data_IF_245570422737
#
_entry.id   IF_245570422737
#
_cell.length_a   1.000
_cell.length_b   1.000
_cell.length_c   1.000
_cell.angle_alpha   90.00
_cell.angle_beta   90.00
_cell.angle_gamma   90.00
#
_symmetry.space_group_name_H-M   'P 1'
#
loop_
_entity.id
_entity.type
_entity.pdbx_description
1 polymer ?
#
# COMPACT_ATOMS: atom_id res chain seq x y z
N UNK A 1 -60.11 -14.74 -24.47
CA UNK A 1 -58.93 -13.65 -24.88
C UNK A 1 -58.27 -12.91 -23.57
N UNK A 2 -58.96 -12.15 -22.78
CA UNK A 2 -58.22 -10.95 -21.79
C UNK A 2 -58.12 -11.57 -20.61
N UNK A 3 -58.65 -13.15 -20.30
CA UNK A 3 -57.56 -14.22 -19.26
C UNK A 3 -56.31 -14.87 -19.68
N UNK A 4 -56.06 -14.76 -20.96
CA UNK A 4 -54.87 -15.23 -21.50
C UNK A 4 -53.87 -14.10 -21.19
N UNK A 5 -54.54 -12.62 -21.60
CA UNK A 5 -53.66 -11.72 -21.50
C UNK A 5 -52.82 -11.31 -20.15
N UNK A 6 -53.90 -11.46 -19.23
CA UNK A 6 -53.77 -11.02 -17.50
C UNK A 6 -52.85 -12.32 -17.09
N UNK A 7 -52.92 -13.83 -17.43
CA UNK A 7 -51.82 -14.56 -17.65
C UNK A 7 -50.38 -14.39 -17.89
N UNK A 8 -50.32 -14.11 -18.86
CA UNK A 8 -49.14 -13.95 -19.78
C UNK A 8 -48.16 -12.71 -18.83
N UNK A 9 -49.34 -11.91 -18.57
CA UNK A 9 -48.60 -10.61 -18.14
C UNK A 9 -48.18 -10.69 -16.54
N UNK A 10 -48.85 -11.61 -15.60
CA UNK A 10 -48.40 -12.22 -14.63
C UNK A 10 -46.90 -13.45 -14.41
N UNK A 11 -47.08 -13.82 -15.88
CA UNK A 11 -45.69 -14.84 -16.09
C UNK A 11 -44.36 -13.91 -15.98
N UNK A 12 -45.00 -12.46 -17.17
CA UNK A 12 -43.74 -11.82 -17.24
C UNK A 12 -42.98 -10.49 -16.29
N UNK A 13 -44.38 -10.64 -14.85
CA UNK A 13 -43.92 -9.49 -13.90
C UNK A 13 -42.77 -10.49 -12.99
N UNK A 14 -43.62 -12.14 -13.05
CA UNK A 14 -43.02 -12.87 -12.73
C UNK A 14 -41.17 -13.52 -12.95
N UNK A 15 -41.16 -13.69 -14.44
CA UNK A 15 -39.92 -13.81 -14.34
C UNK A 15 -39.20 -12.47 -14.45
N UNK A 16 -39.75 -11.52 -14.68
CA UNK A 16 -38.68 -9.81 -14.37
C UNK A 16 -38.38 -10.21 -12.88
N UNK A 17 -39.34 -9.80 -12.09
CA UNK A 17 -39.13 -10.18 -10.77
C UNK A 17 -37.54 -11.46 -9.86
N UNK A 18 -37.75 -12.97 -11.26
CA UNK A 18 -36.60 -13.72 -10.62
C UNK A 18 -35.03 -12.94 -10.95
N UNK A 19 -35.43 -12.43 -12.18
CA UNK A 19 -34.43 -11.95 -12.92
C UNK A 19 -33.61 -10.79 -12.02
N UNK A 20 -34.73 -9.84 -11.51
CA UNK A 20 -33.95 -9.02 -10.96
C UNK A 20 -33.74 -9.56 -9.56
N UNK A 21 -33.78 -10.41 -9.09
CA UNK A 21 -33.19 -11.12 -7.89
C UNK A 21 -32.16 -12.28 -8.00
N UNK A 22 -32.24 -12.44 -9.19
CA UNK A 22 -30.73 -13.25 -9.29
C UNK A 22 -29.84 -12.15 -9.72
N UNK A 23 -30.27 -11.16 -10.57
CA UNK A 23 -29.23 -10.22 -10.69
C UNK A 23 -28.94 -9.39 -9.43
N UNK A 24 -29.26 -8.99 -8.26
CA UNK A 24 -29.24 -8.78 -7.06
C UNK A 24 -28.65 -9.82 -6.59
N UNK A 25 -28.40 -11.00 -6.49
CA UNK A 25 -27.75 -12.10 -5.60
C UNK A 25 -26.19 -12.30 -6.08
N UNK A 26 -26.39 -11.82 -7.46
CA UNK A 26 -25.15 -12.41 -8.10
C UNK A 26 -24.10 -10.30 -8.06
N UNK A 27 -24.78 -9.41 -8.15
CA UNK A 27 -24.44 -8.23 -7.15
C UNK A 27 -23.34 -8.45 -6.12
N UNK A 28 -24.79 -8.92 -5.20
CA UNK A 28 -23.98 -9.26 -3.71
C UNK A 28 -23.10 -10.44 -3.36
N UNK A 29 -22.87 -11.36 -4.24
CA UNK A 29 -21.93 -12.11 -4.17
C UNK A 29 -20.81 -11.79 -4.94
N UNK A 30 -20.91 -11.11 -6.01
CA UNK A 30 -19.76 -9.98 -5.99
C UNK A 30 -18.63 -9.09 -5.45
N UNK A 31 -19.75 -8.72 -4.82
CA UNK A 31 -19.09 -7.54 -3.63
C UNK A 31 -18.52 -7.85 -2.68
N UNK A 32 -19.15 -9.66 -2.43
CA UNK A 32 -18.51 -10.30 -1.25
C UNK A 32 -17.31 -10.80 -1.51
N UNK A 33 -17.42 -11.13 -2.71
CA UNK A 33 -16.09 -11.65 -3.31
C UNK A 33 -15.22 -10.87 -3.07
N UNK A 34 -14.91 -9.56 -3.71
CA UNK A 34 -13.83 -8.47 -3.84
C UNK A 34 -14.02 -8.15 -2.44
N UNK A 35 -15.02 -7.80 -1.13
CA UNK A 35 -14.58 -7.45 -0.02
C UNK A 35 -13.65 -8.87 0.69
N UNK A 36 -13.89 -9.63 0.43
CA UNK A 36 -13.41 -10.84 0.74
C UNK A 36 -11.65 -11.13 0.32
N UNK A 37 -11.49 -10.30 -0.96
CA UNK A 37 -10.12 -10.75 -1.63
C UNK A 37 -9.43 -9.22 -0.66
N UNK A 38 -10.41 -8.24 -0.73
CA UNK A 38 -9.27 -7.03 0.03
C UNK A 38 -8.78 -7.04 1.51
N UNK A 39 -9.61 -8.19 2.13
CA UNK A 39 -9.01 -8.20 3.51
C UNK A 39 -7.78 -9.53 2.98
N UNK A 40 -7.69 -10.24 1.93
CA UNK A 40 -6.63 -10.88 1.78
C UNK A 40 -4.81 -10.40 1.78
N UNK A 41 -3.90 -11.12 2.67
CA UNK A 41 -2.40 -10.10 2.48
C UNK A 41 -2.08 -10.22 1.28
N UNK A 42 -1.47 -9.22 1.04
CA UNK A 42 -0.61 -8.80 -0.09
C UNK A 42 0.62 -9.78 -0.52
N UNK A 43 0.57 -9.86 -1.44
CA UNK A 43 2.43 -10.21 -1.95
C UNK A 43 3.43 -9.13 -2.13
N UNK A 44 4.49 -9.26 -2.27
CA UNK A 44 4.97 -8.23 -1.98
C UNK A 44 5.51 -6.91 -2.98
N UNK A 45 4.98 -7.55 -4.10
CA UNK A 45 4.90 -6.86 -5.31
C UNK A 45 3.24 -5.83 -5.31
N UNK A 46 2.85 -6.65 -4.91
CA UNK A 46 1.07 -5.98 -4.78
C UNK A 46 1.28 -5.08 -3.23
N UNK A 47 1.98 -5.02 -2.41
CA UNK A 47 2.46 -4.19 -1.45
C UNK A 47 2.84 -2.78 -1.74
N UNK A 48 4.27 -3.49 -3.08
CA UNK A 48 5.38 -2.36 -3.27
C UNK A 48 4.12 -1.14 -4.67
N UNK A 49 3.51 -1.84 -5.33
CA UNK A 49 2.57 -1.11 -6.22
C UNK A 49 2.19 -0.01 -5.33
N UNK A 50 1.08 -1.18 -4.20
CA UNK A 50 -0.11 -0.01 -3.42
C UNK A 50 0.56 1.00 -2.78
N UNK A 51 1.64 0.91 -2.13
CA UNK A 51 2.63 1.73 -1.15
C UNK A 51 2.94 2.91 -2.63
N UNK A 52 3.80 2.71 -3.23
CA UNK A 52 3.86 3.66 -4.37
C UNK A 52 2.73 4.38 -5.02
N UNK A 53 1.82 3.54 -5.49
CA UNK A 53 0.59 4.37 -6.35
C UNK A 53 -0.53 5.27 -5.12
N UNK A 54 -0.77 4.68 -3.88
CA UNK A 54 -1.76 5.39 -2.78
C UNK A 54 -1.15 6.07 -1.82
N UNK A 55 0.24 5.89 -1.36
CA UNK A 55 0.87 6.43 -0.33
C UNK A 55 1.98 7.19 -0.77
N UNK A 56 3.56 6.99 -1.75
CA UNK A 56 4.33 7.75 -2.02
C UNK A 56 3.72 8.80 -3.22
N UNK A 57 3.22 8.56 -3.99
CA UNK A 57 2.76 9.34 -4.63
C UNK A 57 1.09 10.51 -4.33
N UNK A 58 0.45 9.94 -3.27
CA UNK A 58 -0.14 10.92 -1.91
C UNK A 58 0.40 12.07 -1.25
N UNK A 59 1.80 12.35 -1.39
CA UNK A 59 2.92 13.19 -0.53
C UNK A 59 2.54 14.45 -1.40
N UNK A 60 2.09 15.14 -0.25
CA UNK A 60 1.28 16.74 -0.52
C UNK A 60 2.41 17.78 0.57
N UNK A 61 2.99 19.02 0.04
CA UNK A 61 3.56 19.61 0.71
C UNK A 61 2.88 21.10 0.95
N UNK A 62 3.51 21.75 1.94
CA UNK A 62 2.66 23.07 1.97
C UNK A 62 3.29 23.84 1.35
N UNK A 63 2.71 24.68 0.31
CA UNK A 63 3.29 25.64 -0.37
C UNK A 63 3.28 27.21 -0.28
N UNK A 64 2.16 27.41 1.17
CA UNK A 64 2.42 29.28 1.78
C UNK A 64 3.43 28.55 2.93
N UNK A 65 4.58 29.40 2.42
CA UNK A 65 5.68 29.24 3.55
C UNK A 65 5.35 29.84 4.44
N UNK A 66 4.51 30.80 4.99
CA UNK A 66 3.61 31.32 5.87
C UNK A 66 3.67 30.39 6.82
N UNK A 67 2.71 29.00 6.49
CA UNK A 67 2.23 27.78 7.64
C UNK A 67 2.99 26.86 7.61
N UNK A 68 4.30 26.97 7.22
CA UNK A 68 5.10 26.27 7.37
C UNK A 68 6.43 26.48 8.41
N UNK A 69 6.91 25.34 9.10
CA UNK A 69 7.92 25.91 10.34
C UNK A 69 8.59 26.85 9.58
N UNK A 70 8.87 28.11 10.51
CA UNK A 70 9.46 29.43 10.37
C UNK A 70 11.75 28.74 10.60
N UNK A 71 12.25 29.26 9.95
CA UNK A 71 13.68 28.83 10.63
C UNK A 71 14.32 28.90 9.30
N UNK A 72 16.00 28.75 9.64
CA UNK A 72 16.61 28.86 8.98
C UNK A 72 17.30 27.15 9.03
N UNK A 73 16.61 26.19 7.67
CA UNK A 73 16.51 24.82 7.91
C UNK A 73 18.43 24.26 7.37
N UNK A 74 19.17 25.17 6.82
CA UNK A 74 20.42 24.99 6.37
C UNK A 74 21.50 25.11 6.92
N UNK A 75 21.29 26.26 8.16
CA UNK A 75 22.12 26.17 9.51
C UNK A 75 21.76 25.25 10.83
N UNK A 76 21.84 24.32 10.91
CA UNK A 76 21.39 23.60 12.18
C UNK A 76 22.63 23.46 13.06
N UNK A 77 22.35 23.73 14.07
CA UNK A 77 23.60 24.32 15.45
C UNK A 77 23.55 22.59 15.96
N UNK A 78 24.65 22.29 15.71
CA UNK A 78 24.73 20.83 16.58
C UNK A 78 24.38 19.66 16.05
N UNK A 79 24.00 19.66 14.11
CA UNK A 79 23.45 18.81 13.34
C UNK A 79 24.37 18.41 12.39
N UNK A 80 24.77 17.02 12.49
CA UNK A 80 25.40 16.80 10.93
C UNK A 80 24.00 16.53 9.79
N UNK A 81 24.63 17.63 8.99
CA UNK A 81 24.04 17.63 7.38
C UNK A 81 24.41 17.10 6.46
N UNK A 82 24.33 16.96 5.23
CA UNK A 82 24.75 17.12 3.88
C UNK A 82 25.02 18.03 3.20
N UNK A 83 25.67 18.39 2.79
CA UNK A 83 26.04 19.98 2.19
C UNK A 83 25.95 19.95 0.71
N UNK A 84 26.03 18.46 0.13
CA UNK A 84 25.61 18.41 -1.32
C UNK A 84 24.99 16.62 -1.46
N UNK A 85 24.36 17.48 -2.54
CA UNK A 85 23.45 16.52 -2.79
C UNK A 85 24.08 15.27 -4.25
N UNK A 86 24.86 14.14 -4.26
CA UNK A 86 25.63 13.94 -6.07
C UNK A 86 24.28 12.57 -5.76
N UNK A 87 24.34 12.48 -7.22
CA UNK A 87 24.04 10.92 -7.66
C UNK A 87 24.55 10.03 -7.35
N UNK A 88 23.88 8.49 -6.47
CA UNK A 88 24.11 7.54 -6.72
C UNK A 88 24.44 6.62 -7.88
N UNK A 89 25.58 7.26 -8.41
CA UNK A 89 25.86 6.34 -9.85
C UNK A 89 25.45 4.58 -9.66
N UNK A 90 25.82 4.27 -9.08
CA UNK A 90 25.88 2.64 -8.68
C UNK A 90 24.28 2.21 -8.05
N UNK A 91 23.55 2.83 -7.96
CA UNK A 91 22.38 2.48 -7.31
C UNK A 91 21.53 1.75 -8.18
N UNK A 92 21.37 2.02 -9.43
CA UNK A 92 20.59 1.19 -10.20
C UNK A 92 20.93 -0.76 -10.40
N UNK A 93 22.49 -0.65 -10.50
CA UNK A 93 23.07 -1.61 -10.78
C UNK A 93 22.97 -2.67 -9.41
N UNK A 94 23.27 -2.21 -8.36
CA UNK A 94 23.20 -2.86 -7.20
C UNK A 94 21.74 -2.69 -6.74
N UNK A 95 20.68 -2.60 -6.77
CA UNK A 95 19.08 -2.73 -7.22
C UNK A 95 18.57 -3.73 -8.22
N UNK A 96 19.26 -3.87 -9.01
CA UNK A 96 19.60 -5.07 -9.70
C UNK A 96 19.61 -6.21 -9.20
N UNK A 97 20.54 -6.00 -8.40
CA UNK A 97 21.81 -7.16 -8.11
C UNK A 97 20.71 -7.62 -6.17
N UNK A 98 19.82 -6.73 -6.30
CA UNK A 98 18.94 -7.29 -4.95
C UNK A 98 17.82 -8.21 -5.69
N UNK A 99 17.20 -7.51 -6.36
CA UNK A 99 15.87 -8.16 -7.30
C UNK A 99 16.64 -9.58 -7.83
N UNK A 100 17.78 -9.95 -8.42
CA UNK A 100 17.83 -11.14 -9.06
C UNK A 100 18.12 -12.35 -7.66
N UNK A 101 18.20 -11.60 -6.30
CA UNK A 101 18.12 -12.60 -5.02
C UNK A 101 16.70 -13.56 -4.97
N UNK A 102 15.70 -12.15 -4.61
CA UNK A 102 14.50 -11.94 -5.07
C UNK A 102 14.08 -13.55 -6.11
N UNK A 103 14.58 -12.93 -7.45
CA UNK A 103 14.01 -13.78 -8.57
C UNK A 103 14.08 -15.26 -8.27
N UNK A 104 15.12 -15.39 -7.91
CA UNK A 104 16.22 -16.92 -7.70
C UNK A 104 15.28 -17.49 -6.29
N UNK A 105 14.26 -16.90 -5.53
CA UNK A 105 13.05 -17.41 -4.86
C UNK A 105 11.78 -16.79 -5.23
N UNK A 106 10.89 -17.11 -6.04
CA UNK A 106 10.54 -16.48 -6.44
C UNK A 106 8.62 -16.63 -5.38
N UNK A 107 9.11 -17.75 -4.53
CA UNK A 107 7.68 -18.17 -3.48
C UNK A 107 7.65 -16.61 -2.64
N UNK A 108 8.65 -16.13 -2.51
CA UNK A 108 8.68 -14.94 -1.45
C UNK A 108 7.87 -14.14 -2.14
N UNK A 109 8.62 -13.22 -3.17
CA UNK A 109 7.64 -12.41 -3.86
C UNK A 109 6.50 -12.27 -4.06
N UNK A 110 5.80 -13.92 -4.64
CA UNK A 110 4.57 -14.02 -4.68
C UNK A 110 3.15 -14.39 -3.46
N UNK A 111 3.81 -14.67 -2.07
CA UNK A 111 3.63 -15.31 -1.17
C UNK A 111 2.31 -13.84 -0.42
N UNK A 112 1.01 -14.48 0.07
CA UNK A 112 0.28 -13.25 0.71
C UNK A 112 0.67 -13.41 2.22
N UNK A 113 2.05 -12.75 2.34
CA UNK A 113 2.70 -12.24 3.87
C UNK A 113 2.41 -10.91 4.03
N UNK A 114 1.89 -9.94 3.62
CA UNK A 114 2.09 -8.31 3.77
C UNK A 114 0.63 -7.85 3.95
N UNK A 115 1.14 -6.52 4.34
CA UNK A 115 -0.49 -6.01 5.18
C UNK A 115 -1.68 -5.79 3.86
N UNK A 116 -3.17 -6.30 4.25
CA UNK A 116 -3.96 -6.20 3.13
C UNK A 116 -3.93 -4.65 2.64
N UNK A 117 -5.00 -4.79 1.55
CA UNK A 117 -4.88 -3.56 0.76
C UNK A 117 -5.97 -2.01 1.83
N UNK A 118 -6.94 -3.59 2.76
CA UNK A 118 -8.02 -2.69 3.67
C UNK A 118 -6.54 -1.95 4.88
N UNK A 119 -5.78 -2.58 5.20
CA UNK A 119 -4.54 -2.31 6.24
C UNK A 119 -4.03 -0.73 5.50
N UNK A 120 -3.65 -0.68 4.07
CA UNK A 120 -2.98 0.30 3.67
C UNK A 120 -4.02 1.40 3.44
N UNK A 121 -5.14 1.26 2.79
CA UNK A 121 -6.35 2.18 3.45
C UNK A 121 -6.38 3.30 4.42
N UNK A 122 -6.32 2.11 5.54
CA UNK A 122 -6.23 2.63 6.68
C UNK A 122 -5.09 3.97 6.29
N UNK A 123 -3.87 3.50 6.55
CA UNK A 123 -2.77 4.52 6.56
C UNK A 123 -3.36 5.31 5.32
N UNK A 124 -3.81 5.68 4.19
CA UNK A 124 -4.28 6.18 3.48
C UNK A 124 -5.26 7.12 4.11
N UNK A 125 -6.21 6.88 4.83
CA UNK A 125 -7.03 7.92 5.77
C UNK A 125 -6.20 9.02 6.15
N UNK A 126 -5.12 8.08 7.33
CA UNK A 126 -4.25 9.13 7.87
C UNK A 126 -2.90 10.13 7.53
N UNK A 127 -2.87 9.81 6.35
CA UNK A 127 -2.18 10.49 5.32
C UNK A 127 -2.53 11.49 4.28
N UNK A 128 -3.68 10.94 3.83
CA UNK A 128 -4.57 12.14 2.52
C UNK A 128 -5.19 13.41 3.57
N UNK A 129 -4.97 14.08 2.44
CA UNK A 129 -4.80 15.49 2.79
C UNK A 129 -4.35 15.87 3.84
N UNK A 130 -3.47 15.50 4.53
CA UNK A 130 -2.33 15.90 5.58
C UNK A 130 -1.11 16.82 4.87
N UNK A 131 -0.76 18.08 4.67
CA UNK A 131 0.40 18.77 3.61
C UNK A 131 1.63 18.36 4.82
N UNK A 132 2.57 17.84 4.37
CA UNK A 132 3.94 18.31 5.32
C UNK A 132 4.43 19.54 5.42
N UNK A 133 4.52 20.59 6.69
CA UNK A 133 4.53 21.70 6.59
C UNK A 133 6.02 22.07 8.01
N UNK A 134 6.76 21.03 7.76
CA UNK A 134 7.49 20.78 9.43
C UNK A 134 8.62 19.51 9.14
N UNK A 135 9.64 19.26 9.94
CA UNK A 135 10.26 18.74 9.85
C UNK A 135 9.49 17.56 10.72
N UNK A 136 8.93 17.29 11.81
CA UNK A 136 7.66 16.53 12.51
C UNK A 136 7.10 16.32 11.40
N UNK A 137 6.28 16.44 10.76
CA UNK A 137 5.02 16.17 9.60
C UNK A 137 5.44 15.52 8.34
N UNK A 138 7.02 15.45 8.17
CA UNK A 138 8.20 15.01 7.04
C UNK A 138 8.11 13.04 8.04
N UNK A 139 8.45 13.79 8.87
CA UNK A 139 8.94 12.15 9.95
C UNK A 139 7.51 11.06 10.02
N UNK A 140 6.45 12.10 10.38
CA UNK A 140 5.29 11.20 10.65
C UNK A 140 4.49 10.41 9.08
N UNK A 141 4.93 11.61 8.18
CA UNK A 141 4.66 10.98 7.15
C UNK A 141 5.49 9.25 6.53
N UNK A 142 6.82 9.76 6.88
CA UNK A 142 7.53 8.63 6.39
C UNK A 142 7.67 7.58 7.37
N UNK A 143 7.42 7.53 8.12
CA UNK A 143 7.00 6.70 9.34
C UNK A 143 6.09 5.86 8.84
N UNK A 144 4.68 6.58 8.77
CA UNK A 144 3.46 5.61 8.36
C UNK A 144 3.63 5.26 6.76
N UNK A 145 4.53 5.65 5.80
CA UNK A 145 4.26 5.44 4.88
C UNK A 145 5.31 4.99 3.96
N UNK A 146 6.81 4.30 4.77
CA UNK A 146 7.59 3.84 4.43
C UNK A 146 8.04 2.98 5.79
N UNK A 147 8.47 3.57 6.54
CA UNK A 147 9.27 2.46 7.82
C UNK A 147 8.60 1.27 8.31
N UNK A 148 7.19 1.32 8.23
CA UNK A 148 6.25 0.56 8.93
C UNK A 148 6.57 -0.87 8.29
N UNK A 149 6.32 -0.29 6.50
CA UNK A 149 6.26 -1.31 5.72
C UNK A 149 7.65 -1.71 5.69
N UNK A 150 8.77 -1.24 5.53
CA UNK A 150 10.13 -1.56 5.40
C UNK A 150 10.61 -2.39 6.75
N UNK A 151 9.61 -2.41 7.72
CA UNK A 151 10.04 -2.82 8.96
C UNK A 151 9.55 -4.22 8.53
N UNK A 152 8.47 -4.24 8.39
CA UNK A 152 7.57 -5.28 7.73
C UNK A 152 7.76 -6.58 6.98
N UNK A 153 8.99 -5.73 6.00
CA UNK A 153 9.49 -6.45 4.71
C UNK A 153 10.67 -7.52 5.36
N UNK A 154 11.64 -6.49 6.12
CA UNK A 154 12.49 -7.04 7.01
C UNK A 154 12.01 -8.07 8.33
N UNK A 155 11.18 -7.91 8.25
CA UNK A 155 10.35 -9.10 9.69
C UNK A 155 10.15 -10.55 8.78
N UNK A 156 9.54 -10.17 7.90
CA UNK A 156 9.13 -11.51 6.85
C UNK A 156 10.19 -12.24 6.44
N UNK A 157 11.24 -11.24 6.04
CA UNK A 157 12.72 -11.47 5.55
C UNK A 157 13.67 -12.13 6.73
N UNK A 158 13.41 -12.10 7.54
CA UNK A 158 13.93 -12.69 8.63
C UNK A 158 13.68 -13.83 9.00
N UNK A 159 12.67 -14.14 9.05
CA UNK A 159 11.47 -15.31 9.23
C UNK A 159 11.87 -16.41 8.16
N UNK A 160 12.16 -16.29 6.66
CA UNK A 160 12.34 -16.84 5.48
C UNK A 160 14.06 -17.13 5.65
N UNK A 161 14.28 -18.18 6.28
CA UNK A 161 15.77 -18.59 6.66
C UNK A 161 17.06 -19.11 5.07
N UNK A 162 16.58 -18.85 3.96
CA UNK A 162 17.36 -18.82 2.73
C UNK A 162 18.11 -17.09 2.42
N UNK A 163 16.64 -16.71 2.72
CA UNK A 163 16.53 -15.10 2.20
C UNK A 163 17.69 -14.00 3.40
N UNK A 164 16.97 -14.44 4.70
CA UNK A 164 18.25 -13.93 5.83
C UNK A 164 19.16 -14.64 5.90
N UNK A 165 19.31 -15.93 5.29
CA UNK A 165 21.10 -16.51 5.22
C UNK A 165 21.86 -15.23 3.64
N UNK A 166 21.36 -15.20 3.03
CA UNK A 166 21.52 -14.63 1.59
C UNK A 166 21.82 -13.15 1.49
N UNK A 167 20.67 -12.26 2.42
CA UNK A 167 20.91 -11.35 2.90
C UNK A 167 21.65 -11.10 4.37
N UNK A 168 22.45 -11.97 5.02
CA UNK A 168 22.64 -11.20 5.98
C UNK A 168 22.06 -10.94 7.74
N UNK A 169 21.06 -11.08 7.07
CA UNK A 169 19.62 -10.43 7.80
C UNK A 169 20.34 -10.94 9.86
N UNK A 170 20.91 -10.16 10.40
CA UNK A 170 20.92 -10.95 12.17
C UNK A 170 20.42 -9.66 12.84
N UNK A 171 19.03 -9.69 12.85
CA UNK A 171 18.41 -9.49 14.07
C UNK A 171 16.89 -8.36 13.65
N UNK A 172 16.43 -7.61 14.50
CA UNK A 172 15.35 -6.82 14.00
C UNK A 172 15.81 -5.66 13.54
N UNK A 173 14.94 -4.94 12.51
CA UNK A 173 15.28 -3.63 11.64
C UNK A 173 14.07 -3.03 12.97
N UNK A 174 14.44 -2.31 13.82
CA UNK A 174 12.98 -1.12 13.89
C UNK A 174 13.56 0.48 14.21
N UNK A 175 12.70 1.33 13.73
CA UNK A 175 12.38 2.87 13.58
C UNK A 175 12.07 3.19 14.35
N UNK A 176 13.10 4.15 15.47
CA UNK A 176 12.82 4.69 16.62
C UNK A 176 12.49 5.96 16.55
N UNK A 177 12.18 6.92 17.09
CA UNK A 177 12.20 8.18 17.09
C UNK A 177 13.42 9.00 17.88
#
# INVERSE_FOLDING_TARGET
MEETIAELRRQIEEQQRLREAAERREEEERQAREAAERLQPNSLFRLLDRCHNSLSQAIRVEADATLTTQGDAADPVNRLYPKHIIPWRAFPQLQEQIWDKFDRNNAFTTRPLFPSDTQIDYVVTNTQNRPIYSEASLRNFERDTVDNFVEKVIEVLRDDEPLRDEFGIQGRVTFYD
#
